data_IF_355011510556
#
_entry.id   IF_355011510556
#
_cell.length_a   1.000
_cell.length_b   1.000
_cell.length_c   1.000
_cell.angle_alpha   90.00
_cell.angle_beta   90.00
_cell.angle_gamma   90.00
#
_symmetry.space_group_name_H-M   'P 1'
#
loop_
_entity.id
_entity.type
_entity.pdbx_description
1 polymer ?
#
# COMPACT_ATOMS: atom_id res chain seq x y z
N UNK A 1 -4.11 -25.27 11.04
CA UNK A 1 -3.73 -24.13 10.93
C UNK A 1 -3.21 -23.26 11.53
N UNK A 2 -2.11 -22.80 11.86
CA UNK A 2 -1.67 -21.51 12.75
C UNK A 2 -2.61 -20.73 12.31
N UNK A 3 -3.75 -20.13 14.20
CA UNK A 3 -4.46 -19.06 13.93
C UNK A 3 -3.62 -18.02 13.66
N UNK A 4 -4.15 -17.01 12.86
CA UNK A 4 -3.46 -15.84 12.65
C UNK A 4 -3.69 -14.67 13.28
N UNK A 5 -2.62 -14.21 14.15
CA UNK A 5 -3.11 -13.51 15.21
C UNK A 5 -3.06 -12.13 14.87
N UNK A 6 -3.19 -10.71 15.45
CA UNK A 6 -3.75 -9.25 14.99
C UNK A 6 -1.71 -9.08 14.57
N UNK A 7 -1.02 -9.33 15.18
CA UNK A 7 0.51 -9.37 15.21
C UNK A 7 0.99 -10.02 13.48
N UNK A 8 0.28 -10.79 13.25
CA UNK A 8 0.46 -11.65 11.80
C UNK A 8 0.04 -10.66 10.97
N UNK A 9 -0.90 -10.09 10.77
CA UNK A 9 -1.49 -9.56 10.19
C UNK A 9 -1.18 -8.00 10.21
N UNK A 10 -0.18 -7.42 10.98
CA UNK A 10 0.63 -6.44 10.95
C UNK A 10 1.78 -6.69 10.40
N UNK A 11 2.38 -7.72 10.14
CA UNK A 11 3.22 -7.84 9.77
C UNK A 11 3.40 -8.19 8.39
N UNK A 12 2.55 -8.69 8.16
CA UNK A 12 1.72 -9.05 6.59
C UNK A 12 1.12 -7.93 6.09
N UNK A 13 0.92 -6.80 6.71
CA UNK A 13 0.25 -5.48 6.16
C UNK A 13 1.83 -4.71 5.68
N UNK A 14 2.45 -4.88 6.58
CA UNK A 14 3.78 -3.77 6.46
C UNK A 14 4.32 -4.33 5.49
N UNK A 15 4.79 -5.71 5.16
CA UNK A 15 5.20 -6.63 4.07
C UNK A 15 4.69 -6.02 3.24
N UNK A 16 3.41 -6.27 2.95
CA UNK A 16 2.73 -5.50 1.37
C UNK A 16 2.93 -4.38 1.18
N UNK A 17 2.77 -3.12 2.00
CA UNK A 17 2.75 -1.97 1.64
C UNK A 17 4.21 -1.74 1.69
N UNK A 18 5.42 -2.19 1.65
CA UNK A 18 6.84 -1.99 1.55
C UNK A 18 7.21 -2.88 -0.07
N UNK A 19 6.26 -3.70 -0.10
CA UNK A 19 6.61 -4.42 -2.03
C UNK A 19 5.60 -4.30 -2.62
N UNK A 20 4.21 -3.70 -2.51
CA UNK A 20 3.21 -3.36 -3.54
C UNK A 20 3.49 -2.59 -4.64
N UNK A 21 4.05 -1.34 -3.76
CA UNK A 21 4.74 -0.56 -5.24
C UNK A 21 6.06 -0.87 -5.83
N UNK A 22 5.63 -0.53 -7.20
CA UNK A 22 7.23 -0.40 -8.17
C UNK A 22 7.31 0.54 -8.94
N UNK A 23 8.80 1.02 -9.63
CA UNK A 23 8.88 1.90 -11.00
C UNK A 23 8.81 1.51 -12.11
N UNK A 24 7.61 1.70 -12.56
CA UNK A 24 7.91 1.17 -14.09
C UNK A 24 8.67 2.23 -14.90
N UNK A 25 9.32 1.97 -15.99
CA UNK A 25 9.66 2.90 -17.06
C UNK A 25 9.04 3.20 -18.14
N UNK A 26 8.58 4.10 -18.60
CA UNK A 26 7.69 4.57 -19.82
C UNK A 26 8.37 4.60 -21.16
N UNK A 27 7.87 3.92 -22.12
CA UNK A 27 8.61 3.99 -22.89
C UNK A 27 9.08 5.33 -23.15
N UNK A 28 8.65 6.26 -23.67
CA UNK A 28 9.24 8.07 -23.58
C UNK A 28 10.39 8.19 -22.85
N UNK A 29 10.66 7.32 -22.25
CA UNK A 29 12.21 7.50 -21.05
C UNK A 29 11.42 8.31 -19.65
N UNK A 30 10.56 8.27 -19.69
CA UNK A 30 9.40 8.78 -18.08
C UNK A 30 9.44 7.55 -17.58
N UNK A 31 9.49 7.48 -15.97
CA UNK A 31 8.99 6.61 -15.20
C UNK A 31 7.73 6.82 -14.20
N UNK A 32 6.79 6.15 -13.63
CA UNK A 32 5.79 6.17 -12.43
C UNK A 32 5.73 5.14 -11.40
N UNK A 33 5.92 5.71 -10.39
CA UNK A 33 5.50 4.63 -9.08
C UNK A 33 4.70 4.21 -9.06
N UNK A 34 4.25 2.59 -9.39
CA UNK A 34 2.66 1.90 -9.48
C UNK A 34 2.89 0.92 -8.56
N UNK A 35 1.44 0.81 -8.40
CA UNK A 35 1.02 0.05 -7.31
C UNK A 35 0.21 -1.50 -7.87
N UNK A 36 1.48 -2.68 -7.81
CA UNK A 36 1.43 -4.00 -8.83
C UNK A 36 -0.02 -4.31 -8.33
N UNK A 37 -0.67 -4.10 -7.77
CA UNK A 37 -2.22 -4.67 -7.42
C UNK A 37 -3.40 -4.40 -8.04
N UNK A 38 -3.24 -2.98 -8.23
CA UNK A 38 -4.91 -2.20 -8.28
C UNK A 38 -4.10 -1.37 -9.33
N UNK A 39 -3.30 -1.02 -9.93
CA UNK A 39 -2.69 -0.34 -11.20
C UNK A 39 -2.31 0.86 -11.05
N UNK A 40 -2.74 1.54 -9.80
CA UNK A 40 -2.79 3.37 -9.51
C UNK A 40 -1.33 3.67 -9.78
N UNK A 41 -0.87 5.16 -9.94
CA UNK A 41 0.06 5.31 -10.43
C UNK A 41 0.44 6.69 -9.85
N UNK A 42 1.51 7.24 -9.37
CA UNK A 42 2.38 8.73 -9.43
C UNK A 42 3.65 8.67 -10.33
N UNK A 43 3.18 9.97 -10.78
CA UNK A 43 4.55 10.01 -11.56
C UNK A 43 5.94 9.70 -10.90
N UNK A 44 7.23 8.94 -11.09
CA UNK A 44 8.02 9.13 -10.32
C UNK A 44 8.84 9.98 -9.40
N UNK A 45 8.52 11.08 -9.67
CA UNK A 45 8.51 12.48 -8.61
C UNK A 45 7.85 12.39 -7.50
N UNK A 46 6.62 11.86 -7.58
CA UNK A 46 6.03 11.87 -6.03
C UNK A 46 6.39 10.33 -5.56
N UNK A 47 6.39 10.48 -4.49
CA UNK A 47 6.27 9.64 -3.27
C UNK A 47 5.47 8.37 -3.60
N UNK A 48 5.48 7.25 -3.25
CA UNK A 48 4.49 5.63 -3.85
C UNK A 48 3.52 5.73 -2.40
N UNK A 49 3.55 6.73 -1.39
CA UNK A 49 3.28 6.77 -0.24
C UNK A 49 1.77 7.82 -0.85
N UNK A 50 1.59 8.85 -2.05
CA UNK A 50 0.94 9.45 -2.20
C UNK A 50 -0.29 8.96 -3.87
N UNK A 51 0.04 7.43 -3.78
CA UNK A 51 -0.51 6.79 -4.94
C UNK A 51 -1.86 6.52 -3.92
N UNK A 52 -3.20 7.41 -4.90
CA UNK A 52 -4.34 7.29 -4.46
C UNK A 52 -5.00 5.83 -4.88
N UNK A 53 -5.00 4.47 -4.17
CA UNK A 53 -5.00 3.25 -4.38
C UNK A 53 -6.97 3.45 -4.39
N UNK A 54 -7.40 1.78 -5.31
CA UNK A 54 -8.38 2.13 -6.12
C UNK A 54 -9.44 0.98 -4.64
N UNK A 55 -10.60 1.25 -4.27
CA UNK A 55 -11.37 0.81 -2.96
C UNK A 55 -10.81 -0.48 -2.49
N UNK A 56 -10.97 -1.29 -3.62
CA UNK A 56 -10.92 -2.57 -2.90
C UNK A 56 -9.51 -3.23 -3.34
N UNK A 57 -8.39 -2.04 -3.42
CA UNK A 57 -6.98 -2.61 -3.57
C UNK A 57 -6.37 -3.16 -1.98
N UNK A 58 -5.65 -4.92 -2.24
CA UNK A 58 -5.70 -4.88 -1.01
C UNK A 58 -4.71 -4.36 0.03
N UNK A 59 -3.87 -2.98 -0.59
CA UNK A 59 -3.10 -1.75 -0.01
C UNK A 59 -4.19 -1.35 1.06
N UNK A 60 -4.85 -0.62 0.13
CA UNK A 60 -5.96 0.25 1.51
C UNK A 60 -6.69 -0.68 2.64
N UNK A 61 -6.56 -1.73 1.97
CA UNK A 61 -6.86 -3.23 4.13
C UNK A 61 -5.50 -3.08 4.45
N UNK A 62 -4.09 -2.88 3.87
CA UNK A 62 -3.29 -3.09 5.05
C UNK A 62 -2.93 -1.94 5.42
N UNK A 63 -3.15 -0.70 5.00
CA UNK A 63 -3.45 0.52 5.34
C UNK A 63 -4.17 1.02 6.92
N UNK A 64 -5.21 0.32 6.81
CA UNK A 64 -6.38 0.51 7.52
C UNK A 64 -6.20 -0.64 8.86
N UNK A 65 -5.51 -1.96 8.27
CA UNK A 65 -5.02 -2.62 9.49
C UNK A 65 -3.54 -2.23 10.41
N UNK A 66 -2.63 -0.70 10.09
CA UNK A 66 -2.15 -0.57 10.48
C UNK A 66 -2.14 0.82 10.82
N UNK A 67 -3.43 0.86 10.67
CA UNK A 67 -3.71 2.77 10.97
C UNK A 67 -4.07 2.41 12.94
N UNK A 68 -3.38 4.01 13.43
CA UNK A 68 -3.55 3.66 15.36
C UNK A 68 -5.20 3.90 15.41
N UNK A 69 -5.73 2.78 16.43
CA UNK A 69 -7.32 2.77 17.20
C UNK A 69 -6.86 4.72 17.70
N UNK A 70 -8.67 5.37 16.49
CA UNK A 70 -8.28 6.60 17.26
C UNK A 70 -8.66 6.51 18.84
N UNK A 71 -8.50 7.03 19.81
CA UNK A 71 -8.94 7.12 21.09
C UNK A 71 -10.10 7.51 20.74
N UNK A 72 -11.15 6.92 21.47
CA UNK A 72 -12.56 7.46 21.70
C UNK A 72 -12.49 8.03 22.86
N UNK A 73 -12.27 9.55 22.36
CA UNK A 73 -12.37 10.88 23.60
C UNK A 73 -14.02 10.66 23.57
N UNK A 74 -14.04 10.90 25.13
CA UNK A 74 -15.30 10.81 26.33
C UNK A 74 -15.87 12.01 26.02
#
# INVERSE_FOLDING_TARGET
MPELTADDARKIATALLKTAIETVSEEDGGARNQCKLCGASVPWAQTGDTIVHKPDCPVVVAQSVLARPRPHGV
#
